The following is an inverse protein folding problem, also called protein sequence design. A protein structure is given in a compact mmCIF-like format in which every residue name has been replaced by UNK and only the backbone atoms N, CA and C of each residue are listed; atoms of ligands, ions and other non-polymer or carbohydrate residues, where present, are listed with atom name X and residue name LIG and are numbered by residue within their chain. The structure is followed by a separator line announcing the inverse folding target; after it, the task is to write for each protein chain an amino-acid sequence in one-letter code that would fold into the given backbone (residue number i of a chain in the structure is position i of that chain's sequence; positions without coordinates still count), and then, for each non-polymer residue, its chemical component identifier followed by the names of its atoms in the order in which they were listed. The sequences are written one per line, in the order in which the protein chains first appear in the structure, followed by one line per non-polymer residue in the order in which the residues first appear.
data_IF_382609999883
#
_entry.id   IF_382609999883
#
_cell.length_a   1.000
_cell.length_b   1.000
_cell.length_c   1.000
_cell.angle_alpha   90.00
_cell.angle_beta   90.00
_cell.angle_gamma   90.00
#
_symmetry.space_group_name_H-M   'P 1'
#
loop_
_entity.id
_entity.type
_entity.pdbx_description
1 polymer ?
#
# COMPACT_ATOMS: atom_id res chain seq x y z
N UNK A 1 24.13 -12.77 -1.51
CA UNK A 1 23.89 -12.21 -0.36
C UNK A 1 22.40 -12.33 0.09
N UNK A 2 22.14 -12.94 0.88
CA UNK A 2 20.54 -13.72 1.74
C UNK A 2 20.32 -12.73 2.52
N UNK A 3 19.54 -12.59 2.40
CA UNK A 3 18.66 -11.39 3.59
C UNK A 3 17.30 -12.16 4.23
N UNK A 4 17.11 -12.48 5.41
CA UNK A 4 15.52 -13.47 5.42
C UNK A 4 14.88 -12.51 6.41
N UNK A 5 13.71 -12.29 6.14
CA UNK A 5 12.80 -11.40 6.68
C UNK A 5 12.12 -12.25 7.26
N UNK A 6 11.70 -12.30 8.98
CA UNK A 6 10.95 -13.09 9.79
C UNK A 6 10.09 -12.18 10.42
N UNK A 7 8.64 -13.31 10.67
CA UNK A 7 8.27 -12.27 11.45
C UNK A 7 8.83 -12.66 13.58
N UNK A 8 8.72 -10.58 13.94
CA UNK A 8 8.96 -10.99 15.26
C UNK A 8 8.37 -11.91 16.15
N UNK A 9 8.71 -12.25 17.20
CA UNK A 9 8.08 -13.17 18.23
C UNK A 9 6.47 -13.00 18.39
N UNK A 10 6.34 -11.66 19.01
CA UNK A 10 4.73 -11.42 19.32
C UNK A 10 3.67 -10.95 18.17
N UNK A 11 4.57 -11.36 17.10
CA UNK A 11 3.53 -11.78 16.21
C UNK A 11 3.20 -13.32 15.31
N UNK A 12 4.21 -14.05 16.02
CA UNK A 12 3.88 -15.21 15.65
C UNK A 12 2.63 -15.64 16.24
N UNK A 13 2.39 -15.54 17.10
CA UNK A 13 1.20 -15.57 18.35
C UNK A 13 -0.24 -15.12 17.24
N UNK A 14 -0.79 -16.04 16.65
CA UNK A 14 -2.50 -15.49 16.40
C UNK A 14 -3.48 -14.77 18.03
N UNK A 15 -4.24 -14.10 17.48
CA UNK A 15 -5.49 -14.04 18.32
C UNK A 15 -6.08 -14.84 19.17
N UNK A 16 -6.30 -15.77 18.32
CA UNK A 16 -6.58 -17.04 18.93
C UNK A 16 -6.03 -17.95 19.79
N UNK A 17 -5.39 -17.76 20.18
CA UNK A 17 -3.90 -18.31 21.44
C UNK A 17 -3.40 -19.90 20.02
N UNK A 18 -3.32 -20.21 19.00
CA UNK A 18 -2.53 -20.51 18.10
C UNK A 18 -1.18 -19.96 18.05
N UNK A 19 -0.19 -20.71 17.48
CA UNK A 19 1.20 -20.79 16.43
C UNK A 19 0.89 -20.26 15.31
N UNK A 20 1.38 -19.17 14.39
CA UNK A 20 1.57 -18.86 13.37
C UNK A 20 2.15 -20.09 12.44
N UNK A 21 2.20 -20.51 11.23
CA UNK A 21 3.33 -21.52 11.02
C UNK A 21 3.39 -20.59 9.90
N UNK A 22 5.00 -21.29 8.92
CA UNK A 22 5.11 -20.49 7.68
C UNK A 22 4.61 -21.84 6.88
N UNK A 23 3.54 -20.97 6.03
CA UNK A 23 2.98 -22.02 4.79
C UNK A 23 3.27 -21.40 3.38
N UNK A 24 4.14 -20.48 3.25
CA UNK A 24 5.02 -19.96 2.44
C UNK A 24 6.14 -18.94 2.21
N UNK A 25 6.74 -19.39 1.08
CA UNK A 25 8.50 -18.29 1.37
C UNK A 25 8.47 -17.59 0.30
N UNK A 26 8.75 -16.23 0.28
CA UNK A 26 8.84 -15.57 -1.50
C UNK A 26 9.94 -14.93 -1.43
N UNK A 27 10.48 -15.45 -2.59
CA UNK A 27 11.64 -14.71 -2.57
C UNK A 27 12.18 -14.05 -4.23
N UNK A 28 12.62 -12.23 -2.99
CA UNK A 28 12.76 -11.51 -4.20
C UNK A 28 14.33 -11.04 -4.51
N UNK A 29 14.50 -11.10 -6.02
CA UNK A 29 15.62 -11.04 -6.38
C UNK A 29 16.13 -9.21 -6.69
N UNK A 30 16.87 -8.24 -5.76
CA UNK A 30 16.79 -7.09 -6.04
C UNK A 30 18.51 -7.03 -6.59
N UNK A 31 18.80 -6.34 -7.57
CA UNK A 31 20.26 -5.96 -8.16
C UNK A 31 20.86 -4.54 -7.27
N UNK A 32 21.84 -4.98 -7.14
CA UNK A 32 22.46 -3.77 -6.31
C UNK A 32 23.74 -3.44 -7.78
N UNK A 33 23.69 -2.15 -7.70
CA UNK A 33 24.79 -1.64 -8.81
C UNK A 33 25.98 -0.52 -8.39
N UNK A 34 26.68 -1.24 -7.92
CA UNK A 34 27.93 -0.16 -7.72
C UNK A 34 28.88 -0.14 -8.30
N UNK A 35 29.62 0.94 -8.84
CA UNK A 35 30.88 1.01 -10.05
C UNK A 35 31.70 0.07 -9.90
N UNK A 36 31.53 -0.88 -11.06
CA UNK A 36 32.83 -1.73 -11.66
C UNK A 36 32.24 -3.42 -10.55
N UNK A 37 31.01 -3.09 -9.82
CA UNK A 37 30.53 -4.54 -9.71
C UNK A 37 28.89 -4.49 -9.21
N UNK A 38 28.56 -5.36 -10.03
CA UNK A 38 27.01 -6.00 -9.91
C UNK A 38 26.77 -6.73 -8.73
N UNK A 39 25.78 -6.85 -7.77
CA UNK A 39 25.54 -7.83 -6.70
C UNK A 39 23.94 -8.25 -6.82
N UNK A 40 23.68 -9.21 -6.73
CA UNK A 40 22.36 -10.11 -6.37
C UNK A 40 22.65 -9.93 -4.74
N UNK A 41 21.18 -9.26 -4.12
CA UNK A 41 21.01 -9.35 -2.94
C UNK A 41 19.98 -10.27 -3.17
N UNK A 42 19.30 -11.24 -2.26
CA UNK A 42 18.53 -12.37 -2.55
C UNK A 42 17.85 -11.97 -0.92
N UNK A 43 15.99 -11.49 -1.18
CA UNK A 43 15.21 -11.53 0.00
C UNK A 43 14.81 -12.56 0.09
N UNK A 44 14.49 -13.25 1.12
CA UNK A 44 13.74 -14.50 1.32
C UNK A 44 12.48 -14.20 2.41
N UNK A 45 11.14 -14.00 1.99
CA UNK A 45 10.39 -13.64 2.96
C UNK A 45 9.59 -14.80 3.28
N UNK A 46 9.13 -14.67 5.13
CA UNK A 46 8.37 -15.80 4.97
C UNK A 46 6.84 -15.36 5.36
N UNK A 47 6.05 -16.45 4.97
CA UNK A 47 4.75 -16.34 5.16
C UNK A 47 3.52 -17.01 6.03
N UNK A 48 3.39 -16.15 6.85
CA UNK A 48 2.71 -17.06 8.28
C UNK A 48 1.07 -16.63 8.25
N UNK A 49 0.46 -18.15 8.53
CA UNK A 49 -0.98 -18.45 8.57
C UNK A 49 -1.54 -19.36 9.80
N UNK A 50 -2.21 -18.53 10.71
CA UNK A 50 -2.96 -19.49 11.86
C UNK A 50 -3.81 -20.96 10.99
N UNK A 51 -3.52 -21.83 10.75
CA UNK A 51 -4.50 -23.48 10.93
C UNK A 51 -5.77 -23.32 11.33
N UNK A 52 -5.75 -22.68 12.34
CA UNK A 52 -6.73 -22.80 13.49
C UNK A 52 -8.23 -21.84 12.99
N UNK A 53 -7.60 -20.62 12.54
CA UNK A 53 -8.62 -19.50 12.95
C UNK A 53 -8.66 -19.28 11.08
N UNK A 54 -8.20 -19.81 10.31
CA UNK A 54 -8.26 -18.99 8.93
C UNK A 54 -8.13 -17.57 8.62
N UNK A 55 -7.37 -17.05 9.60
CA UNK A 55 -6.91 -15.65 9.22
C UNK A 55 -5.84 -15.23 8.02
N UNK A 56 -6.02 -14.29 7.62
CA UNK A 56 -5.23 -14.02 6.52
C UNK A 56 -4.12 -14.32 6.59
N UNK A 57 -3.09 -14.66 5.22
CA UNK A 57 -1.50 -14.75 5.90
C UNK A 57 -1.00 -13.55 6.30
N UNK A 58 -0.05 -13.48 7.14
CA UNK A 58 0.56 -12.43 6.70
C UNK A 58 2.03 -12.40 6.42
N UNK A 59 2.52 -11.79 5.15
CA UNK A 59 3.76 -12.17 4.91
C UNK A 59 4.78 -10.88 6.08
N UNK A 60 6.28 -11.58 5.91
CA UNK A 60 7.17 -10.40 6.79
C UNK A 60 6.88 -9.40 5.43
N UNK A 61 6.50 -7.92 6.60
CA UNK A 61 7.14 -6.74 5.29
C UNK A 61 8.38 -6.91 5.25
N UNK A 62 8.96 -5.98 3.98
CA UNK A 62 10.08 -5.45 3.56
C UNK A 62 9.68 -4.33 3.04
N UNK A 63 10.23 -2.91 3.84
CA UNK A 63 10.38 -2.01 3.99
C UNK A 63 11.82 -1.43 2.73
N UNK A 64 12.33 -0.93 1.58
CA UNK A 64 10.82 -0.01 1.17
C UNK A 64 10.33 -0.54 -0.32
N UNK A 65 9.74 -0.14 -0.82
CA UNK A 65 8.79 0.10 -1.99
C UNK A 65 9.54 1.14 -2.44
N UNK A 66 10.23 1.60 -3.37
CA UNK A 66 10.39 3.02 -4.21
C UNK A 66 8.61 3.34 -4.24
N UNK A 67 8.74 4.58 -3.93
CA UNK A 67 7.72 5.01 -4.59
C UNK A 67 7.28 5.00 -5.84
N UNK A 68 6.94 4.45 -6.48
CA UNK A 68 6.71 4.62 -8.04
C UNK A 68 5.54 5.94 -8.02
N UNK A 69 6.16 6.98 -8.54
CA UNK A 69 5.58 8.21 -8.87
C UNK A 69 4.39 8.24 -8.76
N UNK A 70 3.57 9.21 -8.21
CA UNK A 70 2.00 9.53 -8.22
C UNK A 70 1.49 9.58 -9.81
N UNK A 71 1.04 8.92 -10.64
CA UNK A 71 0.23 8.98 -11.75
C UNK A 71 -0.24 10.68 -11.58
N UNK A 72 -0.43 11.27 -12.61
CA UNK A 72 -0.78 12.75 -12.37
C UNK A 72 -2.03 12.65 -13.26
N UNK A 73 -3.22 12.65 -12.51
CA UNK A 73 -4.29 12.97 -13.29
C UNK A 73 -4.33 14.25 -12.99
N UNK A 74 -4.37 14.58 -14.72
CA UNK A 74 -4.58 16.02 -14.97
C UNK A 74 -5.95 16.59 -14.77
N UNK A 75 -6.26 17.36 -14.15
CA UNK A 75 -7.81 17.81 -14.13
C UNK A 75 -7.64 19.24 -14.89
N UNK A 76 -8.27 19.12 -15.85
CA UNK A 76 -8.43 19.88 -17.08
C UNK A 76 -9.90 20.38 -17.06
N UNK A 77 -10.05 21.37 -15.40
CA UNK A 77 -11.66 21.65 -15.70
C UNK A 77 -11.34 23.10 -16.20
N UNK A 78 -12.03 23.10 -17.47
CA UNK A 78 -12.43 24.04 -18.34
C UNK A 78 -13.55 24.29 -17.44
N UNK A 79 -14.09 25.55 -16.94
CA UNK A 79 -15.40 25.83 -16.56
C UNK A 79 -15.78 27.07 -17.32
N UNK A 80 -16.44 26.91 -18.18
CA UNK A 80 -17.22 27.85 -18.89
C UNK A 80 -18.84 28.40 -18.25
N UNK A 81 -18.11 29.43 -17.27
CA UNK A 81 -19.46 30.14 -16.55
C UNK A 81 -20.62 30.93 -17.21
N UNK A 82 -21.49 30.13 -17.38
CA UNK A 82 -22.74 30.63 -18.12
C UNK A 82 -23.28 31.83 -17.29
N UNK A 83 -23.24 32.69 -17.01
CA UNK A 83 -23.74 33.33 -16.20
C UNK A 83 -25.17 33.33 -16.20
N UNK A 84 -26.30 32.59 -15.34
CA UNK A 84 -27.56 33.24 -15.12
C UNK A 84 -28.11 34.53 -15.12
N UNK A 85 -28.91 34.92 -15.31
CA UNK A 85 -29.33 35.96 -14.92
C UNK A 85 -30.35 36.16 -14.09
N UNK A 86 -30.27 37.15 -13.60
CA UNK A 86 -31.15 37.39 -12.80
C UNK A 86 -32.19 38.02 -12.44
N UNK A 87 -33.23 37.32 -11.13
CA UNK A 87 -34.97 37.67 -11.28
C UNK A 87 -35.36 39.24 -10.85
N UNK A 88 -35.90 40.00 -11.73
CA UNK A 88 -35.99 41.23 -10.94
C UNK A 88 -36.81 41.24 -9.61
N UNK A 89 -36.60 42.22 -9.21
CA UNK A 89 -37.08 42.34 -7.40
C UNK A 89 -38.65 42.54 -7.53
N UNK A 90 -39.27 42.21 -7.00
CA UNK A 90 -41.01 42.37 -6.53
C UNK A 90 -41.04 43.41 -5.71
N UNK A 91 -41.80 44.34 -6.47
CA UNK A 91 -42.31 46.10 -5.45
C UNK A 91 -43.29 45.74 -4.16
N UNK A 92 -42.96 46.33 -3.38
CA UNK A 92 -43.50 46.34 -2.49
C UNK A 92 -44.93 46.80 -2.01
N UNK A 93 -45.63 46.74 -1.79
CA UNK A 93 -47.11 46.60 -1.62
C UNK A 93 -46.99 47.42 -0.32
N UNK A 94 -47.02 48.22 0.74
CA UNK A 94 -47.63 49.15 1.31
C UNK A 94 -49.18 49.12 1.63
N UNK A 95 -49.92 48.82 2.63
CA UNK A 95 -50.90 49.33 3.17
C UNK A 95 -52.21 49.84 1.93
#
# INVERSE_FOLDING_TARGET
MEVIHELPEHELTCACGACKQVIGEETSEQLEIIPMQVRAIRHIRKTYACKACEAAPITAETVPRTPSAPSSSGARTGCSATRPRAPRPARRSTA
#
